data_IF_050480060588
#
_entry.id   IF_050480060588
#
_cell.length_a   1.000
_cell.length_b   1.000
_cell.length_c   1.000
_cell.angle_alpha   90.00
_cell.angle_beta   90.00
_cell.angle_gamma   90.00
#
_symmetry.space_group_name_H-M   'P 1'
#
loop_
_entity.id
_entity.type
_entity.pdbx_description
1 polymer ?
#
# COMPACT_ATOMS: atom_id res chain seq x y z
N UNK A 1 25.59 -16.17 14.60
CA UNK A 1 24.02 -15.45 13.85
C UNK A 1 23.13 -14.74 15.19
N UNK A 2 22.50 -14.32 14.51
CA UNK A 2 21.54 -13.71 15.45
C UNK A 2 20.48 -14.68 15.69
N UNK A 3 19.99 -14.93 17.58
CA UNK A 3 18.86 -15.49 17.98
C UNK A 3 17.41 -15.22 17.05
N UNK A 4 17.16 -16.62 16.27
CA UNK A 4 15.63 -16.56 15.46
C UNK A 4 14.56 -17.11 16.73
N UNK A 5 14.06 -15.81 17.60
CA UNK A 5 13.45 -16.44 18.95
C UNK A 5 12.34 -15.28 19.05
N UNK A 6 11.31 -15.03 18.13
CA UNK A 6 10.60 -14.48 18.26
C UNK A 6 9.18 -15.09 19.36
N UNK A 7 8.25 -14.66 20.21
CA UNK A 7 7.32 -15.12 21.12
C UNK A 7 6.73 -16.22 20.50
N UNK A 8 7.25 -17.07 19.97
CA UNK A 8 5.80 -18.00 19.53
C UNK A 8 6.52 -19.19 19.99
N UNK A 9 5.79 -20.31 20.72
CA UNK A 9 6.28 -21.82 21.26
C UNK A 9 6.28 -22.49 19.73
N UNK A 10 5.62 -22.05 18.63
CA UNK A 10 5.38 -23.43 17.86
C UNK A 10 5.60 -22.73 15.92
N UNK A 11 6.44 -22.99 15.17
CA UNK A 11 6.53 -22.71 14.32
C UNK A 11 5.20 -22.85 13.40
N UNK A 12 4.25 -21.59 12.87
CA UNK A 12 3.21 -21.36 12.29
C UNK A 12 3.07 -21.94 11.08
N UNK A 13 2.59 -22.71 10.61
CA UNK A 13 2.69 -23.12 9.04
C UNK A 13 1.70 -22.08 7.93
N UNK A 14 2.88 -20.65 7.98
CA UNK A 14 1.80 -19.57 7.09
C UNK A 14 2.86 -18.23 7.46
N UNK A 15 4.09 -18.14 6.86
CA UNK A 15 5.12 -17.48 6.49
C UNK A 15 4.27 -16.31 5.11
N UNK A 16 3.33 -15.42 5.44
CA UNK A 16 2.94 -14.52 4.32
C UNK A 16 4.05 -14.02 3.33
N UNK A 17 4.04 -14.73 2.40
CA UNK A 17 5.52 -14.77 1.85
C UNK A 17 5.69 -13.23 0.58
N UNK A 18 4.27 -12.72 0.23
CA UNK A 18 4.38 -11.45 -0.10
C UNK A 18 3.18 -10.58 0.67
N UNK A 19 4.14 -9.90 1.01
CA UNK A 19 3.59 -8.45 1.58
C UNK A 19 3.38 -7.30 0.38
N UNK A 20 2.39 -7.13 -0.62
CA UNK A 20 1.57 -6.26 -1.35
C UNK A 20 1.75 -5.18 -0.28
N UNK A 21 2.09 -3.76 -0.73
CA UNK A 21 2.16 -2.78 -0.06
C UNK A 21 1.39 -1.66 -1.12
N UNK A 22 0.54 -0.79 -0.25
CA UNK A 22 0.09 0.07 -0.90
C UNK A 22 0.02 1.24 -0.13
N UNK A 23 0.79 2.73 -0.45
CA UNK A 23 0.36 3.38 0.45
C UNK A 23 -0.37 4.13 0.27
N UNK A 24 -0.98 5.03 1.32
CA UNK A 24 -2.37 5.31 1.34
C UNK A 24 -1.99 6.97 1.96
N UNK A 25 -1.98 8.18 1.29
CA UNK A 25 -1.43 9.88 1.27
C UNK A 25 -2.77 10.30 2.08
N UNK A 26 -2.57 10.87 3.08
CA UNK A 26 -3.69 11.63 3.20
C UNK A 26 -3.26 13.13 3.32
N UNK A 27 -4.26 14.25 3.08
CA UNK A 27 -3.92 15.81 2.86
C UNK A 27 -4.52 16.60 3.43
N UNK A 28 -4.43 17.53 4.27
CA UNK A 28 -5.72 18.11 4.88
C UNK A 28 -4.84 19.46 5.63
N UNK A 29 -5.30 20.47 5.70
CA UNK A 29 -4.76 21.91 6.05
C UNK A 29 -5.01 21.33 7.75
N UNK A 30 -4.21 21.96 8.49
CA UNK A 30 -4.48 22.14 9.73
C UNK A 30 -5.64 22.87 10.72
N UNK A 31 -6.39 23.83 9.86
CA UNK A 31 -7.75 23.98 10.02
C UNK A 31 -8.95 22.99 9.77
N UNK A 32 -8.25 21.65 8.99
CA UNK A 32 -9.73 20.91 8.60
C UNK A 32 -10.47 21.40 7.26
N UNK A 33 -10.04 22.64 7.00
CA UNK A 33 -11.65 23.46 5.85
C UNK A 33 -10.95 22.46 4.44
N UNK A 34 -9.44 22.35 4.17
CA UNK A 34 -9.38 21.33 3.38
C UNK A 34 -8.48 20.50 3.26
N UNK A 35 -9.34 19.32 2.40
CA UNK A 35 -8.83 18.12 2.49
C UNK A 35 -9.04 17.76 1.16
N UNK A 36 -8.13 17.32 0.94
CA UNK A 36 -7.51 16.81 -0.61
C UNK A 36 -8.03 14.94 -0.86
N UNK A 37 -8.59 14.70 -1.92
CA UNK A 37 -8.73 13.22 -2.54
C UNK A 37 -7.62 12.58 -1.70
N UNK A 38 -7.92 11.09 -1.42
CA UNK A 38 -6.94 9.79 -0.72
C UNK A 38 -5.88 9.49 -1.96
N UNK A 39 -4.85 9.73 -1.58
CA UNK A 39 -4.02 9.42 -2.45
C UNK A 39 -3.04 8.04 -2.42
N UNK A 40 -3.40 7.25 -3.21
CA UNK A 40 -3.12 5.97 -3.54
C UNK A 40 -1.25 6.18 -4.01
N UNK A 41 -0.08 4.65 -3.80
CA UNK A 41 0.59 4.37 -4.28
C UNK A 41 0.63 2.56 -4.01
N UNK A 42 0.73 2.25 -5.16
CA UNK A 42 1.28 0.81 -5.13
C UNK A 42 2.21 0.66 -6.19
N UNK A 43 2.78 -0.53 -6.08
CA UNK A 43 3.48 -1.27 -7.30
C UNK A 43 2.96 -1.53 -8.58
N UNK A 44 1.94 -1.74 -8.95
CA UNK A 44 1.52 -2.22 -10.26
C UNK A 44 0.62 -1.06 -10.55
N UNK A 45 0.94 -0.48 -11.84
CA UNK A 45 -0.03 0.45 -12.90
C UNK A 45 -1.35 -0.21 -12.91
N UNK A 46 -2.13 -1.38 -12.46
CA UNK A 46 -3.10 -1.71 -13.06
C UNK A 46 -2.76 -3.26 -11.84
N UNK A 47 -3.89 -2.81 -10.82
CA UNK A 47 -3.76 -4.34 -10.22
C UNK A 47 -4.86 -5.02 -10.40
N UNK A 48 -4.69 -6.31 -10.63
CA UNK A 48 -5.71 -7.68 -10.53
C UNK A 48 -7.20 -7.27 -9.75
N UNK A 49 -6.94 -6.72 -8.85
CA UNK A 49 -8.49 -6.22 -7.87
C UNK A 49 -9.19 -5.05 -8.49
N UNK A 50 -8.69 -4.55 -9.13
CA UNK A 50 -9.15 -3.76 -10.81
C UNK A 50 -10.69 -4.37 -11.17
N UNK A 51 -10.20 -5.59 -11.65
CA UNK A 51 -11.03 -6.54 -12.83
C UNK A 51 -10.73 -5.92 -13.92
N UNK A 52 -9.37 -5.68 -14.22
CA UNK A 52 -8.78 -5.37 -15.57
C UNK A 52 -9.26 -3.96 -15.71
N UNK A 53 -10.20 -3.27 -14.92
CA UNK A 53 -10.12 -1.78 -15.12
C UNK A 53 -9.21 -0.77 -14.39
N UNK A 54 -9.11 0.84 -15.23
CA UNK A 54 -7.88 1.45 -14.92
C UNK A 54 -8.12 1.94 -13.65
N UNK A 55 -7.47 2.48 -12.47
CA UNK A 55 -7.41 2.93 -11.25
C UNK A 55 -8.46 4.47 -11.50
N UNK A 56 -8.16 5.26 -12.49
CA UNK A 56 -8.99 6.23 -13.15
C UNK A 56 -10.48 6.11 -13.14
N UNK A 57 -10.85 4.61 -14.04
CA UNK A 57 -11.97 4.36 -14.08
C UNK A 57 -12.50 3.98 -12.76
N UNK A 58 -11.96 3.65 -11.96
CA UNK A 58 -12.59 2.99 -10.57
C UNK A 58 -12.50 4.52 -9.77
N UNK A 59 -12.37 5.80 -10.24
CA UNK A 59 -12.23 6.87 -9.51
C UNK A 59 -10.96 7.21 -8.02
N UNK A 60 -9.94 6.29 -8.53
CA UNK A 60 -9.37 6.79 -7.66
C UNK A 60 -8.31 7.57 -8.24
N UNK A 61 -7.66 8.01 -7.31
CA UNK A 61 -5.94 8.70 -7.16
C UNK A 61 -4.77 8.21 -7.50
N UNK A 62 -4.29 7.30 -7.96
CA UNK A 62 -3.61 6.23 -8.15
C UNK A 62 -1.90 6.60 -9.04
N UNK A 63 -0.96 6.22 -8.43
CA UNK A 63 0.38 6.38 -8.78
C UNK A 63 1.12 4.67 -8.63
N UNK A 64 1.66 4.68 -9.77
CA UNK A 64 2.67 3.50 -9.58
C UNK A 64 3.86 4.19 -9.61
N UNK A 65 4.70 3.94 -8.57
CA UNK A 65 6.17 2.93 -8.85
C UNK A 65 7.22 1.52 -7.96
N UNK A 66 7.97 1.68 -7.91
CA UNK A 66 8.66 0.17 -7.81
C UNK A 66 8.62 -0.22 -6.31
N UNK A 67 8.66 0.91 -5.30
CA UNK A 67 8.99 1.21 -4.15
C UNK A 67 7.48 0.91 -3.65
N UNK A 68 6.31 1.46 -4.31
CA UNK A 68 4.79 1.74 -3.40
C UNK A 68 5.12 3.19 -2.68
N UNK A 69 6.10 3.55 -2.82
CA UNK A 69 6.11 4.69 -1.67
C UNK A 69 6.60 6.04 -1.95
N UNK A 70 6.69 7.34 -1.27
CA UNK A 70 6.73 8.40 -1.98
C UNK A 70 8.17 8.48 -2.36
N UNK A 71 8.82 8.72 -3.63
CA UNK A 71 9.65 8.50 -4.63
C UNK A 71 10.23 9.69 -4.42
N UNK A 72 11.48 10.19 -3.77
CA UNK A 72 12.33 11.02 -3.53
C UNK A 72 12.30 12.60 -4.53
#
# INVERSE_FOLDING_TARGET
>A
APPDQGIVLKQMLGKKSNKFCITVGFMCNATETEKWPIFYIGKLKQPYCFTNRSTADCGFWYHNNKTAWMDP
#
